data_IF_111125528818
#
_entry.id   IF_111125528818
#
_cell.length_a   1.000
_cell.length_b   1.000
_cell.length_c   1.000
_cell.angle_alpha   90.00
_cell.angle_beta   90.00
_cell.angle_gamma   90.00
#
_symmetry.space_group_name_H-M   'P 1'
#
loop_
_entity.id
_entity.type
_entity.pdbx_description
1 polymer ?
#
# COMPACT_ATOMS: atom_id res chain seq x y z
N UNK A 1 -3.06 4.58 1.71
CA UNK A 1 -4.85 4.95 1.57
C UNK A 1 -4.99 3.70 1.04
N UNK A 2 -6.20 3.95 1.03
CA UNK A 2 -7.46 2.91 0.44
C UNK A 2 -7.76 3.62 -1.35
N UNK A 3 -7.89 2.56 -2.10
CA UNK A 3 -8.09 3.19 -3.63
C UNK A 3 -7.44 4.65 -4.53
N UNK A 4 -6.51 4.74 -3.49
CA UNK A 4 -6.16 6.39 -3.61
C UNK A 4 -4.79 6.07 -4.71
N UNK A 5 -4.32 7.62 -5.01
CA UNK A 5 -2.97 7.23 -5.63
C UNK A 5 -2.01 8.60 -4.85
N UNK A 6 -0.82 8.65 -5.05
CA UNK A 6 0.10 9.92 -5.21
C UNK A 6 0.01 10.59 -6.16
N UNK A 7 -0.10 11.97 -6.17
CA UNK A 7 0.05 12.85 -7.22
C UNK A 7 1.01 13.31 -7.32
N UNK A 8 1.74 13.39 -8.81
CA UNK A 8 3.29 13.68 -9.38
C UNK A 8 3.44 14.73 -8.09
N UNK A 9 2.83 16.04 -8.09
CA UNK A 9 3.10 17.16 -7.42
C UNK A 9 3.74 17.08 -6.17
N UNK A 10 3.02 15.66 -5.08
CA UNK A 10 3.34 15.32 -3.91
C UNK A 10 4.69 14.52 -3.91
N UNK A 11 5.08 13.97 -5.29
CA UNK A 11 6.14 13.26 -5.14
C UNK A 11 7.41 13.87 -5.24
N UNK A 12 7.42 15.16 -6.19
CA UNK A 12 8.55 16.17 -6.31
C UNK A 12 8.65 17.49 -5.00
N UNK A 13 7.42 17.66 -4.39
CA UNK A 13 8.06 18.85 -3.49
C UNK A 13 7.53 18.41 -2.20
N UNK A 14 6.96 16.61 -2.08
CA UNK A 14 6.90 16.24 0.01
C UNK A 14 8.43 15.83 0.04
N UNK A 15 9.14 16.13 1.22
CA UNK A 15 10.54 15.68 1.73
C UNK A 15 10.17 15.14 3.34
N UNK A 16 9.47 14.37 3.83
CA UNK A 16 9.39 13.62 4.81
C UNK A 16 10.52 13.60 5.78
N UNK A 17 10.45 14.15 6.97
CA UNK A 17 11.73 14.26 7.82
C UNK A 17 11.56 13.38 9.06
N UNK A 18 10.73 12.57 8.67
CA UNK A 18 10.26 11.38 9.94
C UNK A 18 10.20 10.06 9.64
N UNK A 19 10.23 8.86 9.71
CA UNK A 19 10.34 7.58 9.56
C UNK A 19 8.84 7.26 9.85
N UNK A 20 7.85 7.44 8.85
CA UNK A 20 6.54 6.85 9.12
C UNK A 20 5.72 5.81 8.39
N UNK A 21 5.16 5.25 9.15
CA UNK A 21 4.27 3.58 7.86
C UNK A 21 3.39 4.18 7.36
N UNK A 22 3.31 3.57 6.09
CA UNK A 22 2.74 3.81 5.04
C UNK A 22 2.23 2.39 4.75
N UNK A 23 0.56 2.49 4.40
CA UNK A 23 -0.26 1.35 4.10
C UNK A 23 -0.81 1.46 2.72
N UNK A 24 -0.54 0.90 1.69
CA UNK A 24 -1.61 1.11 0.84
C UNK A 24 -2.31 -0.11 0.15
N UNK A 25 -3.47 0.19 0.08
CA UNK A 25 -4.18 -0.82 -0.85
C UNK A 25 -4.89 -0.39 -2.07
N UNK A 26 -4.80 -1.12 -3.45
CA UNK A 26 -5.08 -0.81 -4.51
C UNK A 26 -5.50 -1.72 -5.62
N UNK A 27 -6.87 -1.65 -5.81
CA UNK A 27 -7.61 -2.62 -6.84
C UNK A 27 -6.90 -3.05 -8.31
N UNK A 28 -6.42 -3.94 -9.15
CA UNK A 28 -6.09 -3.48 -10.32
C UNK A 28 -7.07 -3.56 -11.77
N UNK A 29 -8.24 -3.10 -11.01
CA UNK A 29 -9.31 -3.14 -12.25
C UNK A 29 -9.95 -1.56 -11.79
N UNK A 30 -9.57 -0.70 -11.04
CA UNK A 30 -9.66 0.79 -11.05
C UNK A 30 -9.77 1.32 -11.74
N UNK A 31 -11.00 2.40 -12.27
CA UNK A 31 -10.77 2.73 -13.23
C UNK A 31 -11.04 4.40 -13.19
N UNK A 32 -11.20 4.45 -11.77
CA UNK A 32 -11.02 5.95 -11.15
C UNK A 32 -9.76 6.57 -10.94
N UNK A 33 -8.91 5.51 -10.08
CA UNK A 33 -7.60 5.82 -9.76
C UNK A 33 -6.90 4.44 -10.17
N UNK A 34 -6.79 4.77 -11.72
CA UNK A 34 -6.03 3.54 -12.48
C UNK A 34 -4.71 3.05 -11.51
N UNK A 35 -4.16 1.76 -11.39
CA UNK A 35 -3.01 0.90 -10.88
C UNK A 35 -1.66 1.63 -11.85
N UNK A 36 -1.94 1.84 -12.86
CA UNK A 36 -1.09 2.33 -13.86
C UNK A 36 -0.69 3.89 -13.57
N UNK A 37 -1.61 4.46 -12.70
CA UNK A 37 -1.57 6.01 -12.65
C UNK A 37 -2.40 6.83 -13.43
N UNK A 38 -1.83 8.34 -13.80
CA UNK A 38 -2.71 9.00 -14.71
C UNK A 38 -1.72 10.03 -14.92
N UNK A 39 -1.11 10.14 -16.31
CA UNK A 39 -0.07 10.86 -17.01
C UNK A 39 -0.20 12.65 -16.22
N UNK A 40 0.69 13.29 -16.03
CA UNK A 40 0.59 14.33 -15.73
C UNK A 40 -0.16 14.74 -14.29
N UNK A 41 -1.07 14.10 -13.35
CA UNK A 41 -1.48 14.40 -12.46
C UNK A 41 -0.97 13.21 -10.99
N UNK A 42 -1.13 11.51 -11.69
CA UNK A 42 -0.86 10.53 -10.78
C UNK A 42 0.01 10.03 -10.93
N UNK A 43 1.07 9.59 -10.26
CA UNK A 43 1.88 8.42 -9.99
C UNK A 43 1.42 7.14 -10.39
N UNK A 44 1.71 5.53 -10.92
CA UNK A 44 1.09 4.70 -10.67
C UNK A 44 1.66 3.93 -9.05
N UNK A 45 0.88 2.95 -9.21
CA UNK A 45 1.38 2.35 -7.52
C UNK A 45 2.60 1.66 -7.33
N UNK A 46 2.99 1.54 -8.36
CA UNK A 46 4.22 0.88 -8.66
C UNK A 46 5.67 2.15 -8.15
N UNK A 47 5.12 2.94 -8.73
CA UNK A 47 6.00 4.60 -8.56
C UNK A 47 5.65 5.02 -7.74
N UNK A 48 4.82 5.14 -6.89
CA UNK A 48 4.40 5.68 -5.43
C UNK A 48 5.36 4.25 -4.69
N UNK A 49 5.13 2.88 -4.83
CA UNK A 49 6.24 1.61 -3.77
C UNK A 49 7.06 2.14 -3.91
N UNK A 50 8.20 2.72 -5.04
CA UNK A 50 9.42 2.93 -5.17
C UNK A 50 9.75 4.13 -4.22
N UNK A 51 8.96 4.82 -4.25
CA UNK A 51 9.12 6.40 -3.43
C UNK A 51 9.85 6.21 -2.08
N UNK A 52 7.99 5.40 -1.62
CA UNK A 52 8.49 4.90 -0.05
C UNK A 52 9.23 4.15 0.09
N UNK A 53 9.45 2.71 -0.76
CA UNK A 53 10.51 2.05 -0.63
C UNK A 53 11.82 2.94 -0.08
N UNK A 54 12.43 3.23 -1.27
CA UNK A 54 13.43 4.78 -0.93
C UNK A 54 13.39 5.25 0.11
N UNK A 55 12.05 6.10 0.61
CA UNK A 55 12.25 6.72 1.88
C UNK A 55 12.39 6.10 3.01
N UNK A 56 12.30 4.71 3.10
CA UNK A 56 12.15 3.67 3.73
C UNK A 56 13.60 3.09 4.12
N UNK A 57 14.02 3.04 2.94
CA UNK A 57 15.51 2.44 3.18
C UNK A 57 15.31 0.65 2.73
N UNK A 58 14.16 0.68 2.49
CA UNK A 58 13.91 -0.54 1.74
C UNK A 58 14.97 -1.24 1.14
N UNK A 59 15.66 -2.59 1.38
CA UNK A 59 16.48 -3.32 0.62
C UNK A 59 15.89 -4.82 -0.07
N UNK A 60 14.72 -5.19 0.71
CA UNK A 60 13.84 -6.50 0.56
C UNK A 60 12.25 -6.23 0.45
N UNK A 61 11.56 -7.46 -0.49
CA UNK A 61 10.44 -7.36 -0.25
C UNK A 61 9.64 -8.33 0.12
N UNK A 62 9.13 -9.05 0.41
CA UNK A 62 7.97 -10.26 0.77
C UNK A 62 6.67 -10.26 0.35
N UNK A 63 6.17 -11.59 -1.23
CA UNK A 63 5.46 -11.21 -1.85
C UNK A 63 4.30 -12.59 -1.06
N UNK A 64 3.51 -12.39 -0.77
CA UNK A 64 2.41 -13.24 -0.30
C UNK A 64 1.28 -13.61 -1.30
N UNK A 65 1.11 -14.37 -1.73
CA UNK A 65 -0.25 -14.58 -2.79
C UNK A 65 -1.14 -15.56 -2.21
N UNK A 66 -2.02 -14.96 -1.99
CA UNK A 66 -3.30 -15.22 -1.36
C UNK A 66 -4.62 -15.24 -2.08
N UNK A 67 -5.88 -16.33 -1.21
CA UNK A 67 -7.07 -15.83 -1.71
C UNK A 67 -7.84 -15.56 -0.35
N UNK A 68 -8.20 -14.98 0.22
CA UNK A 68 -8.82 -13.86 1.48
C UNK A 68 -10.01 -15.25 2.03
N UNK A 69 -11.13 -14.63 3.19
CA UNK A 69 -12.58 -15.58 3.79
C UNK A 69 -13.45 -14.47 2.53
N UNK A 70 -13.10 -13.84 1.51
CA UNK A 70 -13.89 -13.57 0.94
C UNK A 70 -13.73 -13.32 -0.26
N UNK A 71 -12.90 -14.29 -0.71
CA UNK A 71 -12.84 -14.74 -2.17
C UNK A 71 -11.94 -13.62 -3.14
N UNK A 72 -11.45 -12.90 -2.32
CA UNK A 72 -10.16 -12.11 -3.13
C UNK A 72 -9.09 -12.41 -3.53
N UNK A 73 -8.96 -12.38 -4.19
CA UNK A 73 -7.24 -12.52 -4.56
C UNK A 73 -6.39 -11.43 -4.35
N UNK A 74 -5.09 -11.62 -3.28
CA UNK A 74 -4.55 -10.63 -2.86
C UNK A 74 -2.91 -10.93 -3.30
N UNK A 75 -2.57 -10.03 -3.45
CA UNK A 75 -0.58 -10.05 -3.20
C UNK A 75 -0.22 -8.74 -1.99
N UNK A 76 0.39 -9.55 -0.99
CA UNK A 76 0.62 -8.74 0.25
C UNK A 76 1.84 -8.56 -0.47
N UNK A 77 2.54 -7.25 -0.22
CA UNK A 77 4.09 -6.85 -0.57
C UNK A 77 4.26 -6.31 1.13
N UNK A 78 4.94 -6.69 1.41
CA UNK A 78 5.46 -6.31 2.92
C UNK A 78 7.19 -5.85 2.90
N UNK A 79 7.72 -4.74 2.78
CA UNK A 79 8.73 -4.20 2.09
C UNK A 79 9.84 -3.91 3.57
N UNK A 80 11.25 -4.32 3.57
CA UNK A 80 11.60 -4.88 4.22
C UNK A 80 12.84 -3.80 4.32
N UNK A 81 13.44 -3.13 5.50
CA UNK A 81 14.71 -2.42 5.44
C UNK A 81 15.71 -3.43 6.32
N UNK A 82 17.28 -3.21 6.12
CA UNK A 82 18.13 -4.17 6.94
C UNK A 82 18.04 -4.28 8.05
N UNK A 83 17.11 -3.94 9.44
CA UNK A 83 17.16 -4.26 10.32
C UNK A 83 15.53 -5.62 10.48
N UNK A 84 15.10 -5.82 9.53
CA UNK A 84 14.11 -6.68 9.35
C UNK A 84 13.01 -5.73 9.42
N UNK A 85 12.37 -4.93 9.92
CA UNK A 85 11.50 -3.81 9.69
C UNK A 85 10.85 -3.28 9.20
N UNK A 86 9.36 -3.34 8.83
CA UNK A 86 8.52 -3.03 7.47
C UNK A 86 7.52 -1.51 7.99
N UNK A 87 8.16 -0.41 7.11
CA UNK A 87 7.45 0.39 7.50
C UNK A 87 6.44 0.83 6.39
N UNK A 88 6.23 -0.16 5.27
CA UNK A 88 5.52 -0.16 4.14
C UNK A 88 4.99 -1.25 3.84
N UNK A 89 3.27 -1.43 3.40
CA UNK A 89 2.75 -2.28 3.49
C UNK A 89 1.83 -2.55 2.05
N UNK A 90 1.57 -2.87 0.65
CA UNK A 90 0.73 -2.74 -0.32
C UNK A 90 -0.20 -3.79 -0.36
N UNK A 91 -1.30 -4.25 0.11
CA UNK A 91 -2.50 -5.16 -0.63
C UNK A 91 -2.66 -4.37 -1.91
N UNK A 92 -2.06 -5.19 -2.97
CA UNK A 92 -2.86 -5.78 -4.33
C UNK A 92 -3.52 -5.91 -4.51
N UNK A 93 -5.16 -5.49 -5.01
CA UNK A 93 -6.34 -6.55 -5.00
C UNK A 93 -6.55 -7.34 -6.39
N UNK A 94 -6.40 -8.28 -6.46
CA UNK A 94 -6.17 -8.74 -7.97
C UNK A 94 -8.13 -8.22 -8.94
N UNK A 95 -8.10 -7.52 -9.77
CA UNK A 95 -9.76 -7.41 -9.98
C UNK A 95 -10.44 -6.32 -9.29
N UNK A 96 -9.78 -5.81 -8.33
CA UNK A 96 -10.58 -4.73 -7.26
C UNK A 96 -10.89 -3.56 -8.09
N UNK A 97 -11.88 -2.58 -7.66
CA UNK A 97 -12.67 -1.19 -8.36
C UNK A 97 -11.91 -0.81 -7.40
N UNK A 98 -12.56 0.36 -7.74
CA UNK A 98 -12.23 2.05 -6.97
C UNK A 98 -13.37 1.83 -5.76
N UNK A 99 -12.98 1.37 -4.44
CA UNK A 99 -14.12 1.17 -3.36
C UNK A 99 -13.24 0.75 -2.38
N UNK A 100 -13.96 0.56 -1.23
CA UNK A 100 -13.57 0.36 0.23
C UNK A 100 -13.73 -1.00 0.40
N UNK A 101 -13.05 -1.82 0.12
CA UNK A 101 -12.37 -3.91 0.14
C UNK A 101 -12.87 -4.10 0.96
N UNK A 102 -13.61 -5.14 0.78
CA UNK A 102 -14.42 -6.24 2.06
C UNK A 102 -13.82 -7.15 2.02
N UNK A 103 -12.78 -7.24 2.75
CA UNK A 103 -11.40 -7.93 2.97
C UNK A 103 -11.57 -8.89 4.18
N UNK A 104 -11.34 -10.23 3.97
CA UNK A 104 -11.31 -11.62 5.77
C UNK A 104 -9.82 -12.07 5.27
N UNK A 105 -9.21 -11.64 5.92
CA UNK A 105 -7.75 -11.72 6.61
C UNK A 105 -7.08 -11.91 7.22
N UNK A 106 -7.35 -13.30 7.93
CA UNK A 106 -6.83 -13.98 8.93
C UNK A 106 -8.32 -13.39 10.16
N UNK A 107 -9.27 -13.69 9.31
CA UNK A 107 -10.35 -13.49 10.17
C UNK A 107 -10.56 -11.50 10.10
N UNK A 108 -9.44 -10.61 10.06
CA UNK A 108 -9.43 -9.51 10.13
C UNK A 108 -10.10 -8.82 8.43
N UNK A 109 -11.36 -8.05 8.97
CA UNK A 109 -11.52 -6.75 7.75
C UNK A 109 -10.22 -5.82 7.29
N UNK A 110 -10.78 -5.01 6.60
CA UNK A 110 -10.06 -3.89 6.09
C UNK A 110 -9.81 -2.83 7.37
N UNK A 111 -10.76 -2.48 7.73
CA UNK A 111 -10.46 -1.06 9.12
C UNK A 111 -9.99 -2.00 10.19
N UNK A 112 -9.74 -3.57 10.57
CA UNK A 112 -8.80 -3.92 11.56
C UNK A 112 -7.48 -4.23 11.10
N UNK A 113 -7.04 -4.11 9.44
CA UNK A 113 -5.89 -4.62 9.22
C UNK A 113 -4.99 -3.19 9.72
N UNK A 114 -5.75 -1.91 8.93
CA UNK A 114 -5.51 -0.44 9.11
C UNK A 114 -4.99 0.22 10.55
N UNK A 115 -5.80 -0.40 11.14
CA UNK A 115 -5.81 0.21 12.92
C UNK A 115 -4.45 -1.08 13.24
N UNK A 116 -4.80 -1.95 13.02
CA UNK A 116 -3.33 -2.66 13.22
C UNK A 116 -1.90 -2.13 12.97
N UNK A 117 -2.15 -2.04 11.50
CA UNK A 117 -0.82 -1.54 11.10
C UNK A 117 -0.78 -0.40 11.73
N UNK A 118 -1.64 0.97 12.01
CA UNK A 118 -0.92 2.43 12.52
C UNK A 118 -0.89 2.45 14.21
N UNK A 119 -1.40 1.24 14.92
CA UNK A 119 -0.69 0.89 16.43
C UNK A 119 0.62 0.64 16.11
N UNK A 120 0.55 -0.11 15.03
CA UNK A 120 2.24 -0.57 15.29
C UNK A 120 2.96 0.40 14.98
N UNK A 121 3.00 1.05 14.37
CA UNK A 121 3.40 2.32 14.02
C UNK A 121 3.20 3.30 14.56
N UNK A 122 3.06 3.39 15.75
CA UNK A 122 2.49 4.56 17.05
C UNK A 122 3.79 5.37 17.15
N UNK A 123 3.64 6.00 17.03
CA UNK A 123 4.99 7.28 17.87
C UNK A 123 4.96 7.62 19.83
N UNK A 124 4.24 7.13 20.39
CA UNK A 124 3.84 7.09 21.28
C UNK A 124 5.12 6.42 22.68
#
# INVERSE_FOLDING_TARGET
PVSGLMSQESDSLCEPNQTTGVFIINGTADNERPYSGINDYYLSVDNALSYWSNYHLADSVVIDEFVDGNNNAIELYTYLNQSGLSFLQHYKIIGGGHYWFDLSVNDENLDQLIWRFFKKHSRD
#
